data_IF_195358585623
#
_entry.id   IF_195358585623
#
_cell.length_a   1.000
_cell.length_b   1.000
_cell.length_c   1.000
_cell.angle_alpha   90.00
_cell.angle_beta   90.00
_cell.angle_gamma   90.00
#
_symmetry.space_group_name_H-M   'P 1'
#
loop_
_entity.id
_entity.type
_entity.pdbx_description
1 polymer ?
#
# COMPACT_ATOMS: atom_id res chain seq x y z
N UNK A 1 -18.86 20.56 -3.54
CA UNK A 1 -17.38 20.69 -3.35
C UNK A 1 -17.05 18.95 -3.08
N UNK A 2 -17.06 18.50 -3.58
CA UNK A 2 -16.37 17.00 -3.17
C UNK A 2 -15.05 17.08 -2.37
N UNK A 3 -15.15 16.71 -1.46
CA UNK A 3 -13.66 16.31 -0.70
C UNK A 3 -13.31 14.90 -0.78
N UNK A 4 -12.05 15.14 -1.58
CA UNK A 4 -11.21 13.70 -1.77
C UNK A 4 -10.01 13.25 -0.36
N UNK A 5 -10.04 12.39 -0.31
CA UNK A 5 -9.38 11.97 0.86
C UNK A 5 -8.08 10.79 0.43
N UNK A 6 -7.15 10.78 0.34
CA UNK A 6 -6.16 10.67 -0.22
C UNK A 6 -4.92 9.97 1.60
N UNK A 7 -4.59 8.81 1.21
CA UNK A 7 -3.57 7.93 2.20
C UNK A 7 -2.46 8.04 1.48
N UNK A 8 -1.70 8.64 2.21
CA UNK A 8 -0.51 8.90 1.89
C UNK A 8 0.75 7.67 2.61
N UNK A 9 1.80 7.27 1.70
CA UNK A 9 2.41 6.31 1.78
C UNK A 9 3.37 5.87 2.96
N UNK A 10 3.14 5.47 4.02
CA UNK A 10 3.81 5.09 5.32
C UNK A 10 4.46 3.46 5.20
N UNK A 11 6.12 3.66 5.13
CA UNK A 11 6.73 2.59 4.81
C UNK A 11 6.36 1.71 6.49
N UNK A 12 6.32 0.63 6.82
CA UNK A 12 5.67 -0.28 7.74
C UNK A 12 4.23 0.27 8.46
N UNK A 13 3.40 1.06 8.11
CA UNK A 13 1.94 1.35 8.66
C UNK A 13 1.41 0.83 7.52
N UNK A 14 1.12 1.78 5.90
CA UNK A 14 -0.04 1.63 5.03
C UNK A 14 0.49 0.97 4.18
N UNK A 15 0.62 -0.75 4.25
CA UNK A 15 0.99 -1.58 3.86
C UNK A 15 -0.36 -2.32 3.39
N UNK A 16 -0.07 -3.57 2.25
CA UNK A 16 -1.41 -4.18 2.14
C UNK A 16 -2.60 -4.81 3.11
N UNK A 17 -1.84 -5.32 4.63
CA UNK A 17 -2.77 -5.66 5.42
C UNK A 17 -3.79 -4.77 6.22
N UNK A 18 -3.00 -3.09 6.28
CA UNK A 18 -3.60 -1.87 6.93
C UNK A 18 -4.51 -1.61 5.68
N UNK A 19 -4.31 -1.77 4.42
CA UNK A 19 -5.06 -0.49 3.29
C UNK A 19 -6.53 -1.69 3.18
N UNK A 20 -6.69 -3.28 3.45
CA UNK A 20 -7.26 -4.09 3.18
C UNK A 20 -7.93 -4.19 4.40
N UNK A 21 -7.73 -3.78 5.87
CA UNK A 21 -8.51 -4.05 6.87
C UNK A 21 -8.81 -3.02 7.09
N UNK A 22 -8.78 -1.68 6.47
CA UNK A 22 -9.06 -0.41 6.51
C UNK A 22 -10.34 -0.19 5.78
N UNK A 23 -10.15 -0.88 4.41
CA UNK A 23 -11.38 -0.58 3.68
C UNK A 23 -12.37 -1.83 3.81
N UNK A 24 -12.26 -2.92 4.61
CA UNK A 24 -13.31 -3.89 4.70
C UNK A 24 -13.63 -2.85 6.34
N UNK A 25 -13.20 -2.88 7.03
CA UNK A 25 -13.77 -2.12 8.72
C UNK A 25 -14.34 -0.86 8.26
N UNK A 26 -13.95 -0.21 8.17
CA UNK A 26 -14.41 1.18 7.98
C UNK A 26 -14.78 2.07 7.43
N UNK A 27 -14.00 1.80 5.71
CA UNK A 27 -14.41 2.05 4.51
C UNK A 27 -13.40 2.45 3.51
N UNK A 28 -13.63 2.95 2.18
CA UNK A 28 -12.44 3.57 1.42
C UNK A 28 -12.18 4.78 0.85
N UNK A 29 -10.75 4.84 0.86
CA UNK A 29 -10.08 6.27 0.56
C UNK A 29 -10.09 6.15 -1.23
N UNK A 30 -10.20 8.19 -1.89
CA UNK A 30 -10.15 7.87 -3.33
C UNK A 30 -9.17 7.78 -3.91
N UNK A 31 -8.32 7.61 -3.14
CA UNK A 31 -6.84 7.30 -3.56
C UNK A 31 -5.57 6.69 -2.41
N UNK A 32 -5.14 5.53 -3.22
CA UNK A 32 -4.35 5.16 -1.90
C UNK A 32 -2.35 5.11 -3.09
N UNK A 33 -1.68 4.93 -1.91
CA UNK A 33 -0.29 5.07 -2.64
C UNK A 33 0.42 3.74 -1.88
N UNK A 34 1.30 2.74 -2.28
CA UNK A 34 2.06 2.00 -1.77
C UNK A 34 3.01 2.81 -1.02
N UNK A 35 3.66 1.61 0.02
CA UNK A 35 5.29 2.42 0.42
C UNK A 35 6.03 2.00 -0.63
N UNK A 36 7.33 2.64 -0.21
CA UNK A 36 8.19 3.01 -1.11
C UNK A 36 8.69 1.23 -1.38
N UNK A 37 8.92 0.83 -2.92
CA UNK A 37 9.81 0.70 -3.55
C UNK A 37 10.74 0.91 -4.17
N UNK A 38 11.89 -0.46 -3.34
CA UNK A 38 13.39 -0.10 -4.57
C UNK A 38 13.78 -0.84 -5.64
N UNK A 39 13.75 -0.16 -6.51
CA UNK A 39 13.82 -0.57 -7.88
C UNK A 39 15.87 -0.22 -7.91
N UNK A 40 16.53 -1.41 -8.64
CA UNK A 40 18.21 -1.16 -8.76
C UNK A 40 18.05 -2.23 -10.55
N UNK A 41 18.78 -1.50 -11.34
CA UNK A 41 18.65 -1.88 -12.47
C UNK A 41 17.83 -2.73 -13.11
N UNK A 42 16.30 -1.26 -13.29
CA UNK A 42 15.26 -2.50 -13.47
C UNK A 42 14.38 -3.11 -12.86
N UNK A 43 15.04 -3.94 -11.82
CA UNK A 43 14.72 -5.09 -10.98
C UNK A 43 14.50 -4.89 -9.55
N UNK A 44 13.60 -5.29 -9.20
CA UNK A 44 13.14 -5.32 -7.49
C UNK A 44 14.39 -5.70 -6.90
N UNK A 45 14.79 -4.66 -6.03
CA UNK A 45 16.10 -4.54 -4.98
C UNK A 45 15.45 -5.75 -4.16
N UNK A 46 14.44 -5.78 -3.55
CA UNK A 46 14.10 -6.44 -2.50
C UNK A 46 12.62 -7.14 -2.55
N UNK A 47 12.51 -8.17 -3.24
CA UNK A 47 11.36 -9.02 -3.30
C UNK A 47 9.98 -8.90 -2.58
N UNK A 48 10.89 -9.08 -1.18
CA UNK A 48 9.79 -8.84 -0.13
C UNK A 48 9.06 -7.86 0.07
N UNK A 49 9.54 -6.37 -0.40
CA UNK A 49 8.80 -5.17 -0.73
C UNK A 49 7.31 -5.76 -1.33
N UNK A 50 7.28 -6.71 -1.69
CA UNK A 50 6.20 -6.94 -2.94
C UNK A 50 4.98 -7.15 -1.61
N UNK A 51 5.17 -7.45 -0.73
CA UNK A 51 4.10 -8.43 0.48
C UNK A 51 3.77 -6.65 1.20
N UNK A 52 4.14 -5.63 1.17
CA UNK A 52 3.82 -4.46 1.51
C UNK A 52 2.49 -4.05 0.50
N UNK A 53 2.07 -4.58 -0.82
CA UNK A 53 1.48 -4.04 -2.05
C UNK A 53 0.75 -5.20 -2.07
N UNK A 54 1.12 -6.72 -2.69
CA UNK A 54 0.22 -8.01 -2.37
C UNK A 54 -0.71 -8.55 -1.83
N UNK A 55 -1.75 -9.30 -2.06
CA UNK A 55 -2.25 -9.92 -0.82
C UNK A 55 -0.87 -11.26 -0.84
N UNK A 56 -0.74 -11.57 0.30
CA UNK A 56 -0.22 -12.60 0.81
C UNK A 56 -0.76 -13.69 0.50
N UNK A 57 -0.65 -14.81 -0.42
CA UNK A 57 -1.32 -16.29 -0.52
C UNK A 57 -0.11 -16.76 0.47
N UNK A 58 -1.54 -17.17 1.69
CA UNK A 58 -2.02 -17.64 2.85
C UNK A 58 -1.72 -19.33 2.28
#
# INVERSE_FOLDING_TARGET
MDFKLYLAPLQGLTDYVFREAFTTSIGRFDKCFSPFVKVQEGKLYRPSQLKDILPEKI
#
